data_IF_736816344661
#
_entry.id   IF_736816344661
#
_cell.length_a   1.000
_cell.length_b   1.000
_cell.length_c   1.000
_cell.angle_alpha   90.00
_cell.angle_beta   90.00
_cell.angle_gamma   90.00
#
_symmetry.space_group_name_H-M   'P 1'
#
loop_
_entity.id
_entity.type
_entity.pdbx_description
1 polymer ?
#
# COMPACT_ATOMS: atom_id res chain seq x y z
N UNK A 1 -12.87 -23.86 -13.33
CA UNK A 1 -12.46 -23.08 -13.12
C UNK A 1 -12.95 -22.08 -14.63
N UNK A 2 -11.98 -22.65 -15.83
CA UNK A 2 -12.39 -21.84 -17.18
C UNK A 2 -13.63 -22.02 -16.76
N UNK A 3 -15.18 -23.06 -17.13
CA UNK A 3 -16.21 -23.09 -17.31
C UNK A 3 -17.34 -21.99 -16.92
N UNK A 4 -16.59 -21.43 -15.49
CA UNK A 4 -17.52 -20.64 -14.55
C UNK A 4 -16.85 -19.58 -14.84
N UNK A 5 -15.32 -19.31 -15.05
CA UNK A 5 -15.05 -18.48 -15.53
C UNK A 5 -15.73 -17.44 -16.49
N UNK A 6 -16.52 -18.29 -17.62
CA UNK A 6 -16.94 -18.03 -19.01
C UNK A 6 -18.73 -17.90 -18.72
N UNK A 7 -18.97 -18.54 -17.42
CA UNK A 7 -20.01 -18.18 -16.85
C UNK A 7 -20.30 -16.78 -16.23
N UNK A 8 -19.64 -16.24 -15.48
CA UNK A 8 -19.25 -14.95 -14.94
C UNK A 8 -19.36 -14.10 -16.06
N UNK A 9 -18.74 -14.42 -17.10
CA UNK A 9 -18.78 -13.16 -18.17
C UNK A 9 -19.98 -13.14 -18.99
N UNK A 10 -20.35 -14.53 -19.20
CA UNK A 10 -22.23 -14.47 -19.52
C UNK A 10 -22.67 -13.44 -19.05
N UNK A 11 -22.33 -12.93 -17.38
CA UNK A 11 -23.53 -12.07 -17.08
C UNK A 11 -23.15 -10.32 -17.39
N UNK A 12 -21.81 -10.54 -17.86
CA UNK A 12 -21.26 -9.15 -18.07
C UNK A 12 -20.18 -8.68 -17.10
N UNK A 13 -19.82 -9.51 -16.22
CA UNK A 13 -18.58 -9.43 -15.07
C UNK A 13 -17.28 -9.59 -16.30
N UNK A 14 -16.39 -9.04 -15.16
CA UNK A 14 -14.98 -8.83 -15.69
C UNK A 14 -14.19 -9.56 -14.59
N UNK A 15 -13.51 -10.77 -15.33
CA UNK A 15 -13.21 -11.38 -14.40
C UNK A 15 -11.16 -11.56 -15.05
N UNK A 16 -10.47 -12.28 -13.72
CA UNK A 16 -9.08 -12.71 -13.78
C UNK A 16 -8.30 -13.66 -13.00
N UNK A 17 -7.63 -14.01 -13.35
CA UNK A 17 -7.08 -15.20 -12.67
C UNK A 17 -6.20 -15.09 -11.49
N UNK A 18 -6.51 -15.38 -10.33
CA UNK A 18 -5.70 -14.90 -9.06
C UNK A 18 -4.84 -16.48 -9.00
N UNK A 19 -3.72 -16.37 -7.86
CA UNK A 19 -3.37 -17.75 -6.82
C UNK A 19 -4.27 -18.57 -6.71
N UNK A 20 -3.80 -20.20 -7.12
CA UNK A 20 -4.27 -21.12 -6.05
C UNK A 20 -4.42 -20.88 -4.82
N UNK A 21 -5.74 -21.09 -4.16
CA UNK A 21 -5.58 -20.94 -2.68
C UNK A 21 -5.21 -19.77 -2.53
N UNK A 22 -5.08 -18.40 -2.92
CA UNK A 22 -4.58 -17.44 -2.79
C UNK A 22 -5.97 -15.78 -2.71
N UNK A 23 -5.52 -14.91 -2.99
CA UNK A 23 -6.17 -13.77 -3.72
C UNK A 23 -5.62 -13.01 -4.41
N UNK A 24 -4.52 -12.91 -4.93
CA UNK A 24 -3.62 -12.44 -5.80
C UNK A 24 -3.71 -12.47 -7.14
N UNK A 25 -3.65 -11.39 -7.89
CA UNK A 25 -3.94 -11.73 -9.67
C UNK A 25 -2.89 -11.92 -9.84
N UNK A 26 -3.09 -12.97 -10.87
CA UNK A 26 -1.54 -13.69 -11.52
C UNK A 26 -1.19 -12.95 -13.04
N UNK A 27 -2.14 -11.63 -13.55
CA UNK A 27 -2.35 -10.86 -14.48
C UNK A 27 -1.21 -9.88 -14.47
N UNK A 28 -0.44 -9.32 -15.20
CA UNK A 28 0.96 -7.97 -15.43
C UNK A 28 0.13 -7.03 -14.36
N UNK A 29 -0.77 -6.37 -14.85
CA UNK A 29 -1.33 -5.30 -14.00
C UNK A 29 -2.46 -5.45 -12.68
N UNK A 30 -2.24 -6.84 -12.49
CA UNK A 30 -2.95 -6.87 -11.54
C UNK A 30 -4.69 -7.19 -12.02
N UNK A 31 -5.85 -7.01 -11.37
CA UNK A 31 -7.16 -6.97 -11.93
C UNK A 31 -7.51 -6.20 -13.04
N UNK A 32 -6.60 -5.03 -12.75
CA UNK A 32 -6.99 -4.57 -14.11
C UNK A 32 -6.94 -4.64 -15.72
N UNK A 33 -6.16 -5.93 -15.66
CA UNK A 33 -5.96 -6.75 -16.81
C UNK A 33 -7.55 -8.13 -16.75
N UNK A 34 -8.26 -7.35 -15.86
CA UNK A 34 -9.67 -7.80 -15.74
C UNK A 34 -10.94 -8.14 -17.23
N UNK A 35 -11.20 -9.05 -17.68
CA UNK A 35 -11.61 -9.08 -18.97
C UNK A 35 -12.93 -10.31 -18.96
N UNK A 36 -13.72 -9.53 -19.97
CA UNK A 36 -15.05 -10.15 -20.26
C UNK A 36 -15.10 -10.55 -21.96
N UNK A 37 -14.01 -10.38 -22.01
CA UNK A 37 -13.90 -11.40 -23.69
C UNK A 37 -13.53 -12.69 -23.39
N UNK A 38 -14.35 -14.23 -23.94
CA UNK A 38 -14.50 -15.43 -23.49
C UNK A 38 -12.90 -15.53 -24.10
N UNK A 39 -12.59 -15.31 -25.13
CA UNK A 39 -11.03 -16.29 -25.87
C UNK A 39 -10.03 -15.91 -24.51
N UNK A 40 -10.03 -13.98 -24.20
CA UNK A 40 -8.86 -13.58 -23.61
C UNK A 40 -9.08 -15.00 -22.24
N UNK A 41 -10.24 -15.08 -21.84
CA UNK A 41 -10.10 -15.73 -20.56
C UNK A 41 -10.25 -17.40 -20.96
N UNK A 42 -10.59 -17.46 -21.76
CA UNK A 42 -9.70 -18.91 -22.21
C UNK A 42 -8.14 -19.34 -22.46
N UNK A 43 -7.53 -18.21 -22.93
CA UNK A 43 -5.67 -17.84 -22.81
C UNK A 43 -5.44 -18.13 -21.16
N UNK A 44 -6.30 -16.98 -20.80
CA UNK A 44 -5.61 -17.10 -19.24
C UNK A 44 -5.80 -18.58 -18.54
N UNK A 45 -7.02 -18.78 -18.56
CA UNK A 45 -7.15 -20.11 -17.68
C UNK A 45 -6.00 -21.53 -18.54
N UNK A 46 -5.46 -21.24 -19.65
CA UNK A 46 -5.42 -22.51 -20.11
C UNK A 46 -3.64 -21.94 -20.18
N UNK A 47 -3.10 -21.05 -19.71
CA UNK A 47 -1.89 -20.74 -18.64
C UNK A 47 -2.32 -21.36 -17.33
N UNK A 48 -3.20 -20.31 -16.36
CA UNK A 48 -3.60 -21.36 -15.09
C UNK A 48 -4.34 -21.95 -14.82
N UNK A 49 -4.27 -23.25 -15.22
CA UNK A 49 -5.90 -23.86 -15.27
C UNK A 49 -6.39 -24.08 -14.03
N UNK A 50 -5.35 -23.65 -12.63
CA UNK A 50 -6.25 -24.08 -11.23
C UNK A 50 -6.16 -22.87 -10.73
N UNK A 51 -6.21 -21.80 -11.30
CA UNK A 51 -6.21 -20.45 -10.75
C UNK A 51 -7.99 -20.15 -10.43
N UNK A 52 -7.98 -19.43 -9.24
CA UNK A 52 -9.03 -18.79 -8.88
C UNK A 52 -9.68 -17.45 -9.19
N UNK A 53 -10.47 -17.26 -9.37
CA UNK A 53 -11.26 -16.46 -10.05
C UNK A 53 -11.46 -15.19 -9.70
N UNK A 54 -11.08 -14.29 -9.74
CA UNK A 54 -11.22 -13.18 -9.48
C UNK A 54 -12.33 -11.67 -10.21
N UNK A 55 -13.24 -11.19 -9.60
CA UNK A 55 -14.37 -10.08 -10.65
C UNK A 55 -13.89 -8.66 -10.20
N UNK A 56 -13.11 -8.05 -11.14
CA UNK A 56 -12.85 -6.46 -11.03
C UNK A 56 -14.19 -5.92 -10.72
N UNK A 57 -14.75 -5.24 -9.60
CA UNK A 57 -15.93 -4.78 -9.04
C UNK A 57 -16.14 -3.72 -9.99
N UNK A 58 -15.66 -2.41 -10.28
CA UNK A 58 -15.58 -1.39 -10.94
C UNK A 58 -16.02 -1.89 -12.49
N UNK A 59 -15.18 -2.25 -13.49
CA UNK A 59 -15.50 -2.93 -14.18
C UNK A 59 -16.49 -4.00 -14.78
N UNK A 60 -17.20 -4.35 -14.10
CA UNK A 60 -18.63 -5.29 -13.86
C UNK A 60 -19.45 -4.38 -13.51
N UNK A 61 -19.57 -2.90 -13.09
CA UNK A 61 -20.84 -2.27 -13.18
C UNK A 61 -21.00 -2.81 -11.55
N UNK A 62 -20.45 -3.42 -10.57
CA UNK A 62 -20.63 -3.71 -9.05
C UNK A 62 -20.14 -2.86 -8.00
N UNK A 63 -21.15 -3.50 -7.52
CA UNK A 63 -20.03 -3.08 -5.69
C UNK A 63 -20.73 -3.98 -4.87
N UNK A 64 -19.90 -4.54 -4.23
CA UNK A 64 -20.16 -5.88 -3.10
C UNK A 64 -20.30 -5.79 -1.90
N UNK A 65 -20.58 -5.67 -0.52
CA UNK A 65 -20.92 -6.15 0.48
C UNK A 65 -20.11 -7.37 1.26
N UNK A 66 -18.81 -7.30 1.37
CA UNK A 66 -18.44 -8.24 1.56
C UNK A 66 -17.89 -8.12 3.33
N UNK A 67 -18.65 -9.58 4.07
CA UNK A 67 -18.69 -9.49 5.17
C UNK A 67 -18.30 -10.56 5.93
N UNK A 68 -17.03 -9.89 6.81
CA UNK A 68 -16.46 -11.09 7.22
C UNK A 68 -17.12 -11.41 9.04
N UNK A 69 -17.24 -12.77 9.15
CA UNK A 69 -17.82 -12.98 10.60
C UNK A 69 -16.41 -12.90 11.71
N UNK A 70 -15.24 -13.26 11.03
CA UNK A 70 -13.73 -13.11 11.76
C UNK A 70 -13.68 -11.85 11.72
N UNK A 71 -13.81 -10.84 11.92
CA UNK A 71 -13.93 -9.42 11.92
C UNK A 71 -14.86 -8.66 12.61
N UNK A 72 -16.59 -9.36 13.02
CA UNK A 72 -17.26 -9.02 13.29
C UNK A 72 -18.56 -8.28 12.71
N UNK A 73 -18.02 -8.84 11.23
CA UNK A 73 -19.28 -8.56 10.53
C UNK A 73 -20.33 -9.80 10.12
N UNK A 74 -21.40 -8.75 10.21
CA UNK A 74 -22.99 -9.84 10.09
C UNK A 74 -23.94 -8.75 9.26
N UNK A 75 -24.67 -9.34 8.78
CA UNK A 75 -25.83 -9.61 7.73
C UNK A 75 -26.74 -8.87 9.17
N UNK A 76 -27.20 -8.98 10.04
CA UNK A 76 -27.55 -8.22 11.16
C UNK A 76 -26.99 -6.96 11.44
N UNK A 77 -25.64 -6.91 11.51
CA UNK A 77 -24.80 -5.67 11.64
C UNK A 77 -25.46 -4.46 10.26
N UNK A 78 -24.92 -5.22 8.89
CA UNK A 78 -25.26 -4.66 7.95
C UNK A 78 -26.76 -3.95 7.67
N UNK A 79 -27.51 -4.69 8.24
CA UNK A 79 -28.81 -4.28 8.55
C UNK A 79 -29.15 -3.43 8.99
N UNK A 80 -28.73 -3.27 10.37
CA UNK A 80 -28.54 -2.64 11.18
C UNK A 80 -28.21 -0.81 10.97
N UNK A 81 -26.64 -1.01 9.94
CA UNK A 81 -26.81 0.47 9.43
C UNK A 81 -27.41 1.11 8.16
N UNK A 82 -27.66 0.18 7.70
CA UNK A 82 -28.44 0.24 6.22
C UNK A 82 -29.28 0.16 5.84
N UNK A 83 -30.22 -0.34 6.93
CA UNK A 83 -31.46 -1.50 6.75
C UNK A 83 -31.88 -2.72 6.03
N UNK A 84 -32.69 -3.41 5.69
CA UNK A 84 -32.76 -4.70 5.02
C UNK A 84 -32.15 -4.94 3.67
N UNK A 85 -31.45 -5.82 3.31
CA UNK A 85 -30.73 -5.75 2.19
C UNK A 85 -31.70 -6.43 1.19
N UNK A 86 -31.95 -5.78 -0.38
CA UNK A 86 -32.79 -6.62 -0.93
C UNK A 86 -31.93 -8.16 -1.54
N UNK A 87 -33.15 -8.83 -2.03
CA UNK A 87 -32.86 -10.03 -2.15
C UNK A 87 -31.48 -9.41 -3.68
N UNK A 88 -30.26 -10.55 -3.93
CA UNK A 88 -29.55 -10.48 -5.05
C UNK A 88 -28.81 -11.35 -4.51
N UNK A 89 -27.59 -11.49 -5.60
CA UNK A 89 -26.67 -12.94 -5.63
C UNK A 89 -25.89 -12.87 -4.10
N UNK A 90 -25.39 -13.93 -4.10
CA UNK A 90 -24.94 -13.85 -2.99
C UNK A 90 -23.84 -14.78 -3.13
N UNK A 91 -23.09 -15.02 -2.48
CA UNK A 91 -21.49 -16.14 -2.35
C UNK A 91 -21.07 -16.06 -0.90
N UNK A 92 -21.36 -17.27 -0.84
CA UNK A 92 -20.76 -17.65 1.23
C UNK A 92 -18.61 -18.00 0.22
N UNK A 93 -18.43 -17.22 1.56
CA UNK A 93 -16.76 -17.20 1.17
C UNK A 93 -15.81 -17.97 1.73
N UNK A 94 -15.10 -18.75 1.34
CA UNK A 94 -14.82 -19.69 2.53
C UNK A 94 -13.44 -19.13 3.47
N UNK A 95 -13.73 -17.82 3.90
CA UNK A 95 -13.38 -17.90 5.22
C UNK A 95 -14.75 -17.70 6.24
N UNK A 96 -16.07 -18.29 5.76
CA UNK A 96 -17.17 -18.49 6.78
C UNK A 96 -18.17 -16.98 6.41
N UNK A 97 -17.65 -15.93 5.74
CA UNK A 97 -17.89 -14.72 5.55
C UNK A 97 -19.28 -15.03 4.22
N UNK A 98 -20.14 -13.67 3.92
CA UNK A 98 -21.14 -13.83 2.95
C UNK A 98 -20.46 -12.10 1.79
N UNK A 99 -20.32 -12.24 0.34
CA UNK A 99 -20.46 -11.33 -0.32
C UNK A 99 -21.68 -11.39 -0.98
N UNK A 100 -22.73 -9.94 -0.73
CA UNK A 100 -23.73 -9.32 -1.29
C UNK A 100 -23.43 -8.80 -2.57
N UNK A 101 -23.82 -8.97 -3.94
CA UNK A 101 -23.33 -8.13 -4.91
C UNK A 101 -24.57 -7.47 -5.56
N UNK A 102 -24.37 -6.14 -5.50
CA UNK A 102 -25.09 -5.19 -6.13
C UNK A 102 -24.47 -4.50 -7.91
N UNK A 103 -25.69 -4.20 -8.26
CA UNK A 103 -25.31 -3.48 -9.58
C UNK A 103 -25.32 -2.12 -9.27
N UNK A 104 -24.25 -1.46 -9.69
CA UNK A 104 -23.93 0.33 -9.77
C UNK A 104 -24.72 0.87 -11.75
N UNK A 105 -25.70 2.15 -11.25
CA UNK A 105 -25.86 2.52 -12.43
C UNK A 105 -24.67 3.61 -13.33
N UNK A 106 -23.90 2.95 -13.36
CA UNK A 106 -21.96 3.67 -13.87
C UNK A 106 -21.83 5.37 -13.26
N UNK A 107 -22.49 5.31 -12.04
CA UNK A 107 -21.63 6.58 -11.39
C UNK A 107 -20.65 5.81 -10.45
N UNK A 108 -19.49 6.72 -10.16
CA UNK A 108 -18.25 5.86 -9.65
C UNK A 108 -18.82 5.56 -7.57
N UNK A 109 -18.53 4.48 -7.57
CA UNK A 109 -18.79 3.63 -6.14
C UNK A 109 -17.34 3.91 -5.96
N UNK A 110 -17.03 4.19 -4.47
CA UNK A 110 -15.69 3.82 -4.08
C UNK A 110 -15.91 2.55 -2.67
N UNK A 111 -14.83 1.89 -3.01
CA UNK A 111 -14.86 1.28 -2.02
C UNK A 111 -14.12 1.39 -0.84
N UNK A 112 -15.07 1.22 0.66
CA UNK A 112 -14.34 1.77 1.68
C UNK A 112 -14.84 0.64 3.34
N UNK A 113 -14.60 0.60 4.71
CA UNK A 113 -14.86 -0.01 5.20
C UNK A 113 -16.63 0.84 5.49
N UNK A 114 -17.91 -0.22 5.74
CA UNK A 114 -18.67 0.11 6.31
C UNK A 114 -19.39 0.07 7.69
N UNK A 115 -18.47 -0.75 8.22
CA UNK A 115 -18.43 -1.10 9.75
C UNK A 115 -17.08 -2.03 10.00
N UNK A 116 -16.91 -2.50 11.38
CA UNK A 116 -16.27 -3.79 11.87
C UNK A 116 -16.94 -5.28 11.07
N UNK A 117 -15.77 -5.43 10.35
CA UNK A 117 -16.24 -6.67 9.17
C UNK A 117 -16.87 -6.55 8.03
N UNK A 118 -17.49 -5.40 8.03
CA UNK A 118 -17.93 -5.12 6.52
C UNK A 118 -17.75 -4.05 5.60
N UNK A 119 -17.02 -4.47 4.91
CA UNK A 119 -16.00 -3.80 3.34
C UNK A 119 -16.82 -3.74 1.95
N UNK A 120 -16.97 -2.69 1.40
CA UNK A 120 -17.84 -2.51 0.17
C UNK A 120 -16.36 -2.51 -1.02
N UNK A 121 -16.66 -3.21 -1.82
CA UNK A 121 -15.75 -3.60 -2.76
C UNK A 121 -16.30 -2.92 -4.00
N UNK A 122 -15.94 -2.05 -4.64
CA UNK A 122 -16.07 -1.46 -6.09
C UNK A 122 -15.54 -0.90 -6.69
N UNK A 123 -15.53 0.12 -7.09
CA UNK A 123 -14.89 0.83 -7.88
C UNK A 123 -13.02 0.79 -7.68
N UNK A 124 -12.41 0.67 -8.35
CA UNK A 124 -10.67 0.28 -7.79
C UNK A 124 -10.57 -1.22 -7.00
N UNK A 125 -11.34 -2.21 -6.74
CA UNK A 125 -11.57 -3.13 -5.66
C UNK A 125 -12.00 -4.30 -6.72
N UNK A 126 -12.28 -5.71 -6.45
CA UNK A 126 -12.51 -6.81 -6.71
C UNK A 126 -12.66 -7.62 -5.41
N UNK A 127 -13.26 -9.09 -5.92
CA UNK A 127 -13.80 -10.20 -5.16
C UNK A 127 -13.16 -11.07 -5.74
N UNK A 128 -13.36 -12.17 -4.91
CA UNK A 128 -12.94 -13.93 -5.25
C UNK A 128 -14.39 -14.58 -5.81
N UNK A 129 -14.30 -14.97 -6.82
CA UNK A 129 -15.77 -15.62 -6.97
C UNK A 129 -15.71 -17.11 -6.95
N UNK A 130 -16.81 -17.72 -6.86
CA UNK A 130 -16.96 -19.25 -7.05
C UNK A 130 -16.67 -19.69 -8.11
N UNK A 131 -15.93 -21.10 -8.33
CA UNK A 131 -15.94 -21.92 -7.30
C UNK A 131 -14.51 -21.87 -6.90
N UNK A 132 -13.76 -20.86 -6.44
CA UNK A 132 -12.89 -20.80 -6.41
C UNK A 132 -12.60 -21.53 -4.89
N UNK A 133 -11.22 -21.66 -4.83
CA UNK A 133 -10.58 -22.73 -3.36
C UNK A 133 -9.75 -21.28 -2.31
N UNK A 134 -9.99 -21.42 -0.95
CA UNK A 134 -9.65 -20.42 -0.18
C UNK A 134 -8.23 -20.87 0.80
N UNK A 135 -7.29 -20.15 1.39
CA UNK A 135 -6.16 -20.82 1.49
C UNK A 135 -6.86 -21.87 2.54
N UNK A 136 -7.95 -21.92 3.24
CA UNK A 136 -8.13 -22.83 4.31
C UNK A 136 -8.52 -24.06 3.83
N UNK A 137 -8.83 -23.88 2.22
CA UNK A 137 -9.18 -25.39 1.50
C UNK A 137 -10.81 -25.12 1.58
N UNK A 138 -11.66 -24.29 1.96
CA UNK A 138 -12.64 -24.03 2.25
C UNK A 138 -13.08 -23.86 0.48
N UNK A 139 -14.19 -23.80 0.10
CA UNK A 139 -14.19 -23.36 -1.60
C UNK A 139 -15.95 -22.22 -1.29
N UNK A 140 -15.26 -21.28 -2.40
CA UNK A 140 -16.05 -19.98 -2.68
C UNK A 140 -17.55 -20.55 -3.27
N UNK A 141 -18.79 -20.44 -2.76
CA UNK A 141 -20.09 -20.89 -3.05
C UNK A 141 -20.94 -20.05 -3.21
N UNK A 142 -22.11 -20.11 -4.56
CA UNK A 142 -23.45 -19.38 -4.48
C UNK A 142 -24.20 -19.66 -3.13
N UNK A 143 -24.56 -18.88 -2.91
CA UNK A 143 -25.89 -19.04 -2.22
C UNK A 143 -26.98 -19.02 -2.99
N UNK A 144 -27.00 -17.71 -3.56
CA UNK A 144 -27.81 -17.59 -4.52
C UNK A 144 -27.01 -17.09 -6.28
N UNK A 145 -26.73 -17.71 -7.03
CA UNK A 145 -26.07 -17.68 -8.46
C UNK A 145 -26.56 -16.64 -9.14
N UNK A 146 -25.90 -16.30 -9.96
CA UNK A 146 -26.69 -14.92 -11.10
C UNK A 146 -27.92 -15.13 -12.00
N UNK A 147 -27.61 -16.71 -12.03
CA UNK A 147 -28.53 -17.03 -13.31
C UNK A 147 -30.30 -17.19 -12.49
N UNK A 148 -30.10 -17.56 -11.02
CA UNK A 148 -31.39 -17.47 -10.18
C UNK A 148 -31.51 -16.09 -9.76
N UNK A 149 -30.85 -15.14 -9.68
CA UNK A 149 -31.37 -13.67 -9.12
C UNK A 149 -30.75 -12.81 -9.84
N UNK A 150 -30.81 -12.09 -10.29
CA UNK A 150 -30.09 -10.62 -10.84
C UNK A 150 -29.88 -9.87 -9.79
N UNK A 151 -28.34 -9.33 -9.68
CA UNK A 151 -27.90 -8.03 -8.76
C UNK A 151 -28.51 -6.98 -8.59
N UNK A 152 -28.94 -7.00 -7.49
CA UNK A 152 -30.21 -5.66 -7.18
C UNK A 152 -29.63 -4.53 -6.93
N UNK A 153 -30.02 -2.95 -7.53
CA UNK A 153 -29.96 -1.96 -7.17
C UNK A 153 -28.70 -1.77 -6.13
N UNK A 154 -27.80 -1.28 -5.94
CA UNK A 154 -27.01 -0.72 -4.37
C UNK A 154 -27.81 0.25 -3.71
N UNK A 155 -28.42 -0.15 -2.39
CA UNK A 155 -29.05 0.71 -1.94
C UNK A 155 -28.69 2.21 -1.95
N UNK A 156 -29.39 3.04 -1.74
CA UNK A 156 -29.19 4.65 -1.18
C UNK A 156 -28.98 4.38 -0.02
N UNK A 157 -29.05 3.97 0.91
CA UNK A 157 -28.70 3.87 2.09
C UNK A 157 -27.05 4.15 2.13
N UNK A 158 -26.71 2.87 1.33
CA UNK A 158 -24.94 2.69 1.45
C UNK A 158 -24.30 3.45 -0.11
N UNK A 159 -24.99 3.98 -0.68
CA UNK A 159 -24.89 5.14 -1.36
C UNK A 159 -24.30 6.56 -0.32
N UNK A 160 -25.48 7.24 0.09
CA UNK A 160 -25.43 8.07 0.38
C UNK A 160 -24.77 8.69 1.68
N UNK A 161 -24.22 7.16 2.37
CA UNK A 161 -22.80 7.64 2.85
C UNK A 161 -21.44 7.86 2.50
N UNK A 162 -21.57 7.50 1.02
CA UNK A 162 -20.41 8.17 0.40
C UNK A 162 -20.52 9.78 0.14
N UNK A 163 -21.40 10.30 0.08
CA UNK A 163 -21.77 11.87 -0.12
C UNK A 163 -21.55 12.43 0.63
N UNK A 164 -21.98 12.08 2.31
CA UNK A 164 -22.16 12.89 3.24
C UNK A 164 -20.36 12.99 3.42
N UNK A 165 -19.90 11.94 3.52
CA UNK A 165 -18.45 11.81 3.54
C UNK A 165 -17.71 12.42 2.61
N UNK A 166 -18.09 12.81 1.72
CA UNK A 166 -17.55 13.53 0.34
C UNK A 166 -17.96 14.96 0.71
N UNK A 167 -19.01 15.27 1.58
CA UNK A 167 -19.40 16.87 1.60
C UNK A 167 -18.89 17.08 2.59
N UNK A 168 -18.41 16.59 4.10
CA UNK A 168 -17.66 16.87 4.94
C UNK A 168 -16.22 16.79 4.68
N UNK A 169 -15.77 16.15 3.49
CA UNK A 169 -14.43 16.66 2.47
C UNK A 169 -14.22 17.89 1.94
N UNK A 170 -15.21 18.18 1.16
CA UNK A 170 -15.84 19.74 0.77
C UNK A 170 -15.54 21.03 1.66
N UNK A 171 -16.47 20.54 2.68
CA UNK A 171 -16.61 21.81 3.66
C UNK A 171 -15.48 21.92 4.50
N UNK A 172 -14.51 20.93 4.82
CA UNK A 172 -13.36 21.15 5.28
C UNK A 172 -12.29 22.17 4.21
N UNK A 173 -12.45 21.98 2.99
CA UNK A 173 -11.52 22.40 1.79
C UNK A 173 -11.75 23.96 2.17
N UNK A 174 -13.31 23.82 1.94
CA UNK A 174 -13.57 25.74 1.95
C UNK A 174 -13.23 26.46 3.17
N UNK A 175 -13.58 26.15 4.15
CA UNK A 175 -13.19 26.41 5.48
C UNK A 175 -11.51 26.93 5.65
N UNK A 176 -11.08 26.09 5.11
CA UNK A 176 -9.15 26.22 4.97
C UNK A 176 -8.93 27.43 3.63
N UNK A 177 -9.70 27.93 2.53
CA UNK A 177 -9.50 28.71 2.16
C UNK A 177 -9.70 30.61 2.43
N UNK A 178 -10.59 30.27 3.58
CA UNK A 178 -11.01 31.68 4.54
C UNK A 178 -10.02 32.48 4.83
N UNK A 179 -9.25 31.30 5.96
CA UNK A 179 -7.87 31.29 6.90
C UNK A 179 -6.59 31.46 6.41
N UNK A 180 -6.62 31.18 5.19
CA UNK A 180 -5.29 31.39 4.07
C UNK A 180 -5.11 32.42 3.87
N UNK A 181 -5.20 33.93 4.57
CA UNK A 181 -4.99 35.41 3.85
C UNK A 181 -3.80 36.02 5.24
N UNK A 182 -3.73 35.31 6.43
CA UNK A 182 -3.28 36.01 7.32
C UNK A 182 -1.57 35.55 8.07
N UNK A 183 -1.71 33.78 7.98
CA UNK A 183 -0.21 33.65 8.61
C UNK A 183 0.48 32.36 7.40
N UNK A 184 1.25 33.24 6.91
CA UNK A 184 1.76 33.46 5.76
C UNK A 184 3.25 33.78 6.53
N UNK A 185 3.73 32.75 7.97
CA UNK A 185 5.24 33.11 8.29
C UNK A 185 5.33 31.90 9.28
N UNK A 186 6.29 30.74 9.01
CA UNK A 186 6.70 29.68 9.72
C UNK A 186 5.72 28.20 9.89
N UNK A 187 6.49 27.20 8.72
CA UNK A 187 7.00 25.99 9.39
C UNK A 187 6.09 25.19 9.88
N UNK A 188 5.87 24.12 9.14
CA UNK A 188 4.98 22.76 9.29
C UNK A 188 5.41 22.17 10.64
N UNK A 189 4.18 22.12 11.12
CA UNK A 189 3.94 21.54 12.66
C UNK A 189 2.91 20.76 12.97
N UNK A 190 2.75 19.56 12.74
CA UNK A 190 2.06 18.83 12.97
C UNK A 190 1.18 18.69 14.35
N UNK A 191 -0.01 19.14 14.70
CA UNK A 191 -0.27 19.14 16.32
C UNK A 191 -0.27 17.78 16.95
N UNK A 192 0.25 17.13 18.28
CA UNK A 192 0.27 16.28 18.86
C UNK A 192 -0.69 14.91 19.15
N UNK A 193 -2.38 16.16 18.83
CA UNK A 193 -3.51 15.36 19.02
C UNK A 193 -3.54 15.22 17.27
N UNK A 194 -3.35 15.71 16.19
CA UNK A 194 -3.19 14.86 15.13
C UNK A 194 -2.33 13.80 15.11
N UNK A 195 -1.05 13.01 15.61
CA UNK A 195 0.10 12.11 15.98
C UNK A 195 -0.64 11.20 16.11
N UNK A 196 -1.60 11.57 17.66
CA UNK A 196 -2.15 9.82 18.13
C UNK A 196 -3.30 9.96 17.30
N UNK A 197 -4.29 10.43 16.85
CA UNK A 197 -5.50 10.15 15.93
C UNK A 197 -5.09 8.89 14.70
N UNK A 198 -3.65 9.38 14.06
CA UNK A 198 -3.18 8.87 12.71
C UNK A 198 -2.58 7.66 13.02
N UNK A 199 -2.13 7.37 14.20
CA UNK A 199 -1.40 6.30 14.51
C UNK A 199 -2.00 5.21 15.61
N UNK A 200 -3.35 5.38 16.00
CA UNK A 200 -4.51 4.67 16.24
C UNK A 200 -4.71 3.35 16.11
N UNK A 201 -4.84 2.19 16.69
CA UNK A 201 -5.11 0.94 16.04
C UNK A 201 -6.55 0.93 15.56
N UNK A 202 -6.86 0.33 14.45
CA UNK A 202 -8.46 -0.31 13.83
C UNK A 202 -8.93 -1.61 14.57
N UNK A 203 -8.09 -2.57 14.85
CA UNK A 203 -8.33 -3.62 15.34
C UNK A 203 -7.69 -4.37 16.57
N UNK A 204 -7.90 -5.37 16.91
CA UNK A 204 -7.00 -6.46 18.08
C UNK A 204 -5.75 -6.90 17.13
N UNK A 205 -4.34 -6.81 17.89
CA UNK A 205 -3.08 -7.34 17.50
C UNK A 205 -2.53 -5.96 17.00
N UNK A 206 -2.72 -4.80 16.05
CA UNK A 206 -2.49 -3.57 15.71
C UNK A 206 -1.24 -2.83 16.33
N UNK A 207 -1.50 -3.08 18.21
CA UNK A 207 -0.89 -2.61 19.10
C UNK A 207 0.90 -2.14 18.91
N UNK A 208 1.29 -3.10 18.66
CA UNK A 208 2.64 -2.77 18.95
C UNK A 208 3.29 -1.90 17.83
N UNK A 209 2.75 -2.45 16.73
CA UNK A 209 2.95 -1.67 14.84
C UNK A 209 2.27 -0.30 15.44
N UNK A 210 1.48 -0.13 15.36
CA UNK A 210 0.81 1.48 15.77
C UNK A 210 1.40 2.14 16.92
N UNK A 211 1.90 1.95 17.87
CA UNK A 211 2.81 2.15 19.02
C UNK A 211 4.45 2.48 18.27
N UNK A 212 4.76 2.07 17.07
CA UNK A 212 5.75 1.67 16.76
C UNK A 212 5.94 3.04 15.71
N UNK A 213 4.63 3.26 14.92
CA UNK A 213 4.35 4.05 13.78
C UNK A 213 3.95 5.60 14.81
N UNK A 214 3.68 5.50 15.92
CA UNK A 214 3.59 7.01 16.89
C UNK A 214 5.11 7.36 17.21
N UNK A 215 5.64 6.67 17.82
CA UNK A 215 7.13 6.68 18.28
C UNK A 215 8.10 7.23 16.97
N UNK A 216 7.53 7.12 15.60
CA UNK A 216 8.41 7.56 14.42
C UNK A 216 7.72 8.53 13.83
N UNK A 217 6.57 9.31 14.11
CA UNK A 217 5.70 10.46 13.68
C UNK A 217 6.39 12.14 15.10
N UNK A 218 6.54 10.80 16.22
CA UNK A 218 7.46 11.90 17.11
C UNK A 218 8.75 11.91 16.56
N UNK A 219 9.39 11.06 16.66
CA UNK A 219 10.86 11.55 16.09
C UNK A 219 10.91 12.37 14.68
N UNK A 220 9.58 12.51 13.99
CA UNK A 220 10.09 13.40 12.24
C UNK A 220 9.85 14.61 13.26
N UNK A 221 8.90 15.10 14.04
CA UNK A 221 8.88 16.68 14.63
C UNK A 221 9.93 16.74 15.49
N UNK A 222 10.36 18.02 15.23
CA UNK A 222 11.83 19.14 15.64
C UNK A 222 11.27 19.22 17.51
N UNK A 223 10.03 19.09 17.70
CA UNK A 223 10.06 19.52 19.21
C UNK A 223 9.72 18.07 20.01
N UNK A 224 10.16 17.05 19.37
CA UNK A 224 10.14 15.74 20.23
C UNK A 224 10.97 14.82 19.66
N UNK A 225 11.86 15.11 19.08
CA UNK A 225 12.67 14.11 18.34
C UNK A 225 14.05 13.93 19.18
N UNK A 226 14.43 14.64 19.99
CA UNK A 226 15.79 14.44 21.20
C UNK A 226 14.74 14.16 22.93
N UNK A 227 14.03 14.45 22.90
CA UNK A 227 12.69 14.44 23.93
C UNK A 227 13.47 12.77 25.00
N UNK A 228 13.44 13.35 26.05
CA UNK A 228 13.84 12.05 26.74
C UNK A 228 12.24 11.49 26.79
N UNK A 229 12.81 9.79 26.56
CA UNK A 229 11.04 8.90 26.18
C UNK A 229 10.09 9.14 28.23
N UNK A 230 10.82 9.11 29.02
CA UNK A 230 9.64 9.86 30.17
C UNK A 230 8.89 11.07 29.85
N UNK A 231 9.33 12.33 28.98
CA UNK A 231 8.95 13.49 28.72
C UNK A 231 7.56 12.89 27.87
N UNK A 232 7.60 11.99 27.04
CA UNK A 232 6.37 11.41 26.09
C UNK A 232 5.48 10.80 27.04
N UNK A 233 6.06 10.03 27.78
CA UNK A 233 4.84 9.26 28.98
C UNK A 233 3.41 9.59 28.82
N UNK A 234 3.15 11.11 29.04
CA UNK A 234 1.92 11.80 29.18
C UNK A 234 1.33 11.53 27.72
N UNK A 235 1.75 11.55 26.68
CA UNK A 235 1.12 11.72 25.11
C UNK A 235 1.40 10.04 25.17
N UNK A 236 1.86 8.88 25.41
CA UNK A 236 1.75 7.51 25.11
C UNK A 236 0.72 7.20 26.01
N UNK A 237 0.05 7.46 27.07
CA UNK A 237 -0.90 7.55 27.90
C UNK A 237 -1.89 7.92 27.27
N UNK A 238 -2.05 9.20 26.99
CA UNK A 238 -3.26 9.45 25.74
C UNK A 238 -3.51 8.37 24.73
N UNK A 239 -2.63 7.80 24.02
CA UNK A 239 -2.52 7.56 22.77
C UNK A 239 -3.12 5.75 23.26
N UNK A 240 -2.74 5.71 24.17
CA UNK A 240 -2.96 4.01 24.69
C UNK A 240 -4.46 4.56 25.79
N UNK A 241 -5.13 5.56 25.68
CA UNK A 241 -6.64 5.42 25.98
C UNK A 241 -8.00 5.47 25.22
N UNK A 242 -7.15 6.70 24.13
CA UNK A 242 -7.30 6.20 22.98
C UNK A 242 -7.91 4.85 22.28
N UNK A 243 -6.52 3.89 22.12
CA UNK A 243 -6.35 2.71 21.72
C UNK A 243 -7.11 1.75 22.22
N UNK A 244 -7.15 1.64 23.54
CA UNK A 244 -8.52 0.94 24.29
C UNK A 244 -9.31 0.07 24.12
N UNK A 245 -10.53 0.98 23.07
CA UNK A 245 -11.63 0.19 22.34
C UNK A 245 -10.86 -0.65 21.37
N UNK A 246 -9.64 -0.46 20.68
CA UNK A 246 -8.84 -1.62 19.28
C UNK A 246 -8.34 -2.76 20.03
N UNK A 247 -7.62 -2.51 20.90
CA UNK A 247 -6.87 -3.46 21.90
C UNK A 247 -7.34 -4.47 23.05
N UNK A 248 -6.70 -5.19 22.60
CA UNK A 248 -7.05 -6.30 24.01
C UNK A 248 -6.39 -6.37 25.30
N UNK A 249 -5.12 -5.53 25.01
CA UNK A 249 -4.07 -5.41 25.83
C UNK A 249 -4.18 -4.11 27.10
N UNK A 250 -4.90 -4.85 28.36
CA UNK A 250 -5.44 -3.84 28.85
C UNK A 250 -5.02 -2.80 29.76
N UNK A 251 -3.42 -3.20 29.82
CA UNK A 251 -2.69 -2.53 30.74
C UNK A 251 -1.02 -1.64 30.32
N UNK A 252 -1.23 -0.52 30.65
CA UNK A 252 -1.06 0.31 30.02
C UNK A 252 0.48 0.08 29.94
N UNK A 253 1.12 -0.30 30.80
CA UNK A 253 2.34 -1.34 31.11
C UNK A 253 2.88 -1.79 29.61
N UNK A 254 2.51 -2.66 29.31
CA UNK A 254 2.41 -3.42 28.30
C UNK A 254 2.97 -2.26 27.06
N UNK A 255 2.00 -0.97 26.84
CA UNK A 255 2.29 -0.17 25.65
C UNK A 255 3.26 0.79 25.97
N UNK A 256 3.42 1.21 27.22
CA UNK A 256 4.82 1.78 27.52
C UNK A 256 5.91 0.81 27.14
N UNK A 257 6.28 -0.26 27.33
CA UNK A 257 7.63 -1.47 27.18
C UNK A 257 7.30 -1.13 25.94
N UNK A 258 6.25 -1.37 24.98
CA UNK A 258 6.85 -1.52 23.50
C UNK A 258 7.03 0.00 23.23
N UNK A 259 6.94 1.01 23.26
CA UNK A 259 6.85 2.27 23.13
C UNK A 259 8.27 2.89 23.49
N UNK A 260 8.87 2.41 24.35
CA UNK A 260 10.57 2.54 24.89
C UNK A 260 11.54 1.97 24.15
N UNK A 261 11.20 0.48 23.52
CA UNK A 261 11.61 -0.37 22.58
C UNK A 261 11.65 -0.19 21.22
N UNK A 262 10.79 1.02 20.69
CA UNK A 262 10.51 1.61 19.43
C UNK A 262 11.06 2.42 19.87
N UNK A 263 11.37 3.52 20.33
CA UNK A 263 11.85 4.82 20.77
C UNK A 263 13.08 4.60 20.24
N UNK A 264 13.84 3.85 21.32
CA UNK A 264 15.26 3.24 21.18
C UNK A 264 15.85 2.69 19.94
N UNK A 265 14.54 2.01 19.19
CA UNK A 265 15.08 1.82 17.63
C UNK A 265 14.87 2.63 16.43
N UNK A 266 14.11 3.62 16.53
CA UNK A 266 13.90 4.42 15.33
C UNK A 266 14.91 4.94 15.18
N UNK A 267 15.23 4.59 14.26
CA UNK A 267 16.67 5.44 13.11
C UNK A 267 16.33 6.43 12.44
N UNK A 268 14.88 6.23 11.74
CA UNK A 268 14.65 6.90 10.96
C UNK A 268 12.75 7.55 11.32
N UNK A 269 12.76 9.18 10.80
CA UNK A 269 11.08 9.09 11.28
C UNK A 269 10.38 9.07 9.76
N UNK A 270 8.87 9.76 10.27
CA UNK A 270 7.67 9.08 9.35
C UNK A 270 8.49 9.50 7.21
N UNK A 271 8.55 7.72 6.91
CA UNK A 271 8.76 8.36 5.42
C UNK A 271 8.17 8.77 4.38
N UNK A 272 7.39 9.56 4.26
CA UNK A 272 6.45 9.50 3.20
C UNK A 272 6.09 11.40 2.80
N UNK A 273 6.93 12.32 3.89
CA UNK A 273 7.25 13.78 3.66
C UNK A 273 8.48 13.82 3.16
N UNK A 274 9.46 12.83 3.38
CA UNK A 274 10.92 13.13 2.59
C UNK A 274 10.87 12.60 1.20
N UNK A 275 10.23 11.11 1.08
CA UNK A 275 10.35 10.43 -0.08
C UNK A 275 9.45 11.59 -1.38
N UNK A 276 8.81 11.77 -0.70
CA UNK A 276 7.15 13.24 -1.61
C UNK A 276 8.70 14.30 -2.23
N UNK A 277 9.36 14.92 -1.10
CA UNK A 277 10.24 15.80 -0.93
C UNK A 277 11.43 15.70 -1.78
N UNK A 278 11.84 14.25 -1.48
CA UNK A 278 12.93 14.19 -2.41
C UNK A 278 12.40 13.61 -4.04
N UNK A 279 11.34 13.17 -4.18
CA UNK A 279 11.03 13.46 -5.39
C UNK A 279 10.82 14.91 -6.12
N UNK A 280 10.14 15.95 -5.67
CA UNK A 280 9.74 17.53 -6.09
C UNK A 280 10.92 17.59 -6.36
N UNK A 281 11.66 17.53 -5.62
CA UNK A 281 13.56 18.11 -5.56
C UNK A 281 14.17 17.32 -6.73
N UNK A 282 14.14 16.27 -6.82
CA UNK A 282 14.61 15.37 -7.89
C UNK A 282 13.93 15.88 -9.72
N UNK A 283 12.92 15.72 -9.34
CA UNK A 283 12.24 16.63 -10.74
C UNK A 283 12.76 18.39 -10.98
N UNK A 284 13.12 19.10 -10.21
CA UNK A 284 13.90 20.39 -10.28
C UNK A 284 15.10 20.54 -9.92
N UNK A 285 15.93 19.29 -9.82
CA UNK A 285 17.26 19.63 -10.22
C UNK A 285 17.96 19.51 -11.54
N UNK A 286 18.39 20.71 -11.79
CA UNK A 286 19.19 20.50 -13.17
C UNK A 286 20.19 20.51 -13.39
N UNK A 287 21.43 19.73 -12.26
CA UNK A 287 22.21 19.54 -12.37
C UNK A 287 22.58 17.94 -13.12
N UNK A 288 24.08 18.58 -13.71
CA UNK A 288 24.61 17.46 -14.66
C UNK A 288 24.68 15.93 -13.96
N UNK A 289 23.87 14.67 -14.33
CA UNK A 289 24.16 13.26 -14.29
C UNK A 289 25.51 12.99 -14.74
N UNK A 290 26.06 11.80 -14.16
CA UNK A 290 27.09 11.38 -14.67
C UNK A 290 27.09 10.82 -16.09
N UNK A 291 28.26 10.94 -16.87
CA UNK A 291 28.37 10.66 -18.28
C UNK A 291 27.90 9.26 -18.87
N UNK A 292 27.97 8.11 -17.80
CA UNK A 292 27.34 6.63 -17.77
C UNK A 292 26.07 6.92 -17.49
N UNK A 293 25.34 7.44 -16.76
CA UNK A 293 23.86 7.70 -16.94
C UNK A 293 23.15 8.42 -18.02
N UNK A 294 24.08 9.61 -18.57
CA UNK A 294 23.76 10.01 -19.94
C UNK A 294 23.72 8.92 -21.50
N UNK A 295 24.38 7.95 -21.16
CA UNK A 295 24.28 6.84 -22.44
C UNK A 295 23.69 6.34 -22.14
N UNK A 296 22.52 6.03 -21.17
CA UNK A 296 21.60 5.02 -21.23
C UNK A 296 20.34 5.71 -21.77
N UNK A 297 20.03 7.08 -22.38
CA UNK A 297 18.86 6.92 -23.31
C UNK A 297 17.97 7.53 -22.82
N UNK A 298 17.55 7.14 -21.51
CA UNK A 298 16.33 6.94 -21.14
C UNK A 298 16.11 8.32 -19.39
N UNK A 299 14.94 8.96 -19.92
CA UNK A 299 15.03 10.15 -19.20
C UNK A 299 14.00 9.47 -17.75
N UNK A 300 13.55 8.46 -17.54
CA UNK A 300 13.10 7.90 -16.74
C UNK A 300 14.39 7.52 -15.63
N UNK A 301 14.90 6.97 -16.12
CA UNK A 301 16.17 6.18 -14.94
C UNK A 301 17.05 7.52 -14.98
N UNK A 302 17.10 9.03 -15.74
CA UNK A 302 17.84 10.20 -15.23
C UNK A 302 16.79 10.34 -13.71
N UNK A 303 15.47 10.48 -14.22
CA UNK A 303 14.67 10.95 -12.77
C UNK A 303 15.12 9.74 -11.71
N UNK A 304 15.42 8.87 -11.85
CA UNK A 304 15.87 7.73 -10.62
C UNK A 304 17.05 7.79 -9.95
N UNK A 305 17.92 8.71 -11.00
CA UNK A 305 19.62 8.86 -10.17
C UNK A 305 19.24 10.04 -9.52
N UNK A 306 18.97 10.51 -10.20
CA UNK A 306 18.53 12.36 -9.07
C UNK A 306 17.47 12.25 -7.91
N UNK A 307 16.92 10.72 -7.82
CA UNK A 307 15.85 10.71 -6.97
C UNK A 307 17.05 9.87 -5.85
N UNK A 308 17.83 8.95 -6.34
CA UNK A 308 18.85 8.53 -5.59
C UNK A 308 20.28 9.64 -4.92
N UNK A 309 19.97 10.56 -5.75
CA UNK A 309 21.02 11.77 -5.41
C UNK A 309 20.87 12.45 -4.50
N UNK A 310 19.06 12.70 -4.27
CA UNK A 310 18.49 14.03 -3.13
C UNK A 310 18.42 12.71 -1.81
N UNK A 311 18.31 11.62 -2.21
CA UNK A 311 18.32 10.44 -1.06
C UNK A 311 19.29 10.53 -0.10
N UNK A 312 20.25 10.20 -0.95
CA UNK A 312 22.02 10.58 -0.22
C UNK A 312 22.05 11.35 0.41
N UNK A 313 21.91 12.85 -0.01
CA UNK A 313 22.25 13.78 0.76
C UNK A 313 21.38 14.07 1.72
N UNK A 314 20.10 13.93 1.63
CA UNK A 314 19.18 13.94 2.45
C UNK A 314 18.98 12.50 4.19
N UNK A 315 19.75 11.53 3.71
CA UNK A 315 20.59 10.11 4.29
C UNK A 315 22.41 10.98 5.05
N UNK A 316 22.38 11.66 4.42
CA UNK A 316 24.05 12.51 5.13
C UNK A 316 24.98 11.00 4.76
N UNK A 317 25.94 10.85 5.72
CA UNK A 317 27.21 10.12 5.50
C UNK A 317 26.66 8.81 5.42
N UNK A 318 25.15 8.83 6.08
CA UNK A 318 24.27 6.90 5.99
C UNK A 318 24.25 6.86 4.48
N UNK A 319 23.74 5.48 4.39
CA UNK A 319 23.06 4.46 2.99
C UNK A 319 21.35 4.87 3.24
N UNK A 320 21.08 5.60 2.22
CA UNK A 320 19.36 5.53 2.40
C UNK A 320 18.60 4.55 1.71
N UNK A 321 17.67 4.03 2.03
CA UNK A 321 16.93 2.64 2.02
C UNK A 321 15.96 2.91 0.78
N UNK A 322 15.63 2.40 -0.19
CA UNK A 322 14.57 2.40 -1.01
C UNK A 322 14.27 0.84 -1.95
N UNK A 323 13.29 0.73 -1.67
CA UNK A 323 12.34 -0.49 -2.37
C UNK A 323 11.75 -0.15 -3.73
N UNK A 324 11.72 -1.31 -4.84
CA UNK A 324 11.11 -0.71 -5.83
C UNK A 324 9.98 -0.69 -5.66
N UNK A 325 8.93 -0.89 -4.57
CA UNK A 325 7.59 -0.74 -4.78
C UNK A 325 7.32 0.97 -4.89
N UNK A 326 8.51 1.52 -3.59
CA UNK A 326 8.57 3.07 -3.20
C UNK A 326 9.04 3.79 -5.04
N UNK A 327 10.06 3.17 -5.45
CA UNK A 327 9.94 4.14 -7.13
C UNK A 327 8.77 3.51 -7.89
N UNK A 328 8.16 2.43 -7.95
CA UNK A 328 7.08 2.51 -8.53
C UNK A 328 5.62 4.06 -8.23
N UNK A 329 5.60 3.41 -7.12
CA UNK A 329 4.63 4.37 -6.19
C UNK A 329 4.96 5.88 -6.42
N UNK A 330 6.27 6.37 -5.99
CA UNK A 330 6.70 7.67 -6.72
C UNK A 330 7.02 7.90 -7.88
N UNK A 331 7.60 7.56 -8.37
CA UNK A 331 8.48 7.53 -9.90
C UNK A 331 7.44 7.16 -11.41
N UNK A 332 6.80 6.09 -10.74
CA UNK A 332 6.13 5.46 -11.93
C UNK A 332 6.98 4.39 -12.83
N UNK A 333 7.70 3.96 -11.92
CA UNK A 333 8.73 3.03 -12.70
C UNK A 333 8.43 1.64 -12.36
N UNK A 334 8.12 0.67 -13.02
CA UNK A 334 7.50 -0.51 -12.58
C UNK A 334 8.59 -1.40 -11.52
N UNK A 335 7.90 -2.27 -10.69
CA UNK A 335 8.93 -2.97 -9.64
C UNK A 335 9.83 -3.29 -10.26
N UNK A 336 9.97 -4.85 -11.68
CA UNK A 336 10.50 -5.34 -11.43
C UNK A 336 12.02 -4.23 -12.69
N UNK A 337 11.18 -3.33 -13.31
CA UNK A 337 12.10 -2.15 -14.19
C UNK A 337 13.05 -1.50 -13.23
N UNK A 338 12.51 -1.32 -11.87
CA UNK A 338 13.47 -0.71 -11.26
C UNK A 338 14.06 -2.09 -10.44
N UNK A 339 13.95 -2.89 -10.15
CA UNK A 339 14.87 -3.91 -9.94
C UNK A 339 16.22 -4.26 -10.61
N UNK A 340 16.12 -4.14 -11.83
CA UNK A 340 16.91 -4.31 -13.20
C UNK A 340 17.72 -2.82 -12.96
N UNK A 341 17.03 -2.04 -13.13
CA UNK A 341 17.57 -0.37 -12.74
C UNK A 341 18.56 -0.08 -11.76
N UNK A 342 17.91 -0.93 -10.84
CA UNK A 342 19.00 -0.77 -9.51
C UNK A 342 20.33 -1.65 -9.53
N UNK A 343 20.10 -2.79 -10.47
CA UNK A 343 21.52 -3.58 -10.67
C UNK A 343 22.49 -3.08 -11.32
N UNK A 344 21.69 -2.51 -12.52
CA UNK A 344 22.38 -1.77 -13.56
C UNK A 344 23.46 -1.04 -13.20
N UNK A 345 22.63 0.14 -12.37
CA UNK A 345 23.22 1.25 -12.06
C UNK A 345 24.22 0.50 -10.51
N UNK A 346 24.31 -0.62 -10.27
CA UNK A 346 24.98 -1.11 -9.23
C UNK A 346 26.73 -1.42 -9.70
N UNK A 347 25.85 -1.98 -10.98
CA UNK A 347 27.25 -2.71 -11.82
C UNK A 347 28.22 -1.63 -12.49
N UNK A 348 27.58 -0.49 -13.03
CA UNK A 348 28.19 0.23 -13.53
C UNK A 348 28.26 1.73 -12.33
N UNK A 349 28.73 1.71 -11.34
CA UNK A 349 29.55 2.33 -10.23
C UNK A 349 28.34 3.16 -9.83
N UNK A 350 27.17 3.62 -10.21
CA UNK A 350 26.61 4.73 -9.59
C UNK A 350 25.86 4.55 -8.47
N UNK A 351 25.70 3.72 -7.73
CA UNK A 351 25.02 2.77 -6.58
C UNK A 351 25.92 2.14 -6.16
N UNK A 352 26.11 2.02 -4.45
CA UNK A 352 26.58 0.90 -3.84
C UNK A 352 25.41 0.59 -2.99
N UNK A 353 25.28 -0.87 -3.09
CA UNK A 353 24.71 -1.26 -1.85
C UNK A 353 25.54 -2.28 -0.99
N UNK A 354 25.02 -0.92 0.31
CA UNK A 354 25.90 -1.33 1.87
C UNK A 354 24.91 -2.50 2.38
N UNK A 355 23.50 -2.58 2.00
CA UNK A 355 23.34 -3.87 2.55
C UNK A 355 21.97 -4.76 2.24
N UNK A 356 21.79 -5.89 1.80
CA UNK A 356 20.55 -6.23 0.87
C UNK A 356 19.34 -6.28 1.73
N UNK A 357 18.33 -6.09 1.04
CA UNK A 357 16.96 -6.08 1.44
C UNK A 357 16.52 -7.49 1.82
N UNK A 358 15.53 -7.67 2.52
CA UNK A 358 15.09 -8.83 3.09
C UNK A 358 13.93 -8.84 2.85
N UNK A 359 12.45 -10.10 2.82
CA UNK A 359 11.01 -10.02 2.93
C UNK A 359 10.30 -9.15 3.36
N UNK A 360 11.22 -8.22 5.00
CA UNK A 360 10.65 -7.15 5.35
C UNK A 360 11.54 -5.81 5.44
N UNK A 361 12.97 -5.56 4.89
CA UNK A 361 13.43 -4.85 4.47
C UNK A 361 13.77 -4.44 3.23
N UNK A 362 13.70 -2.83 3.20
CA UNK A 362 14.22 -2.34 2.15
C UNK A 362 15.72 -2.51 1.91
N UNK A 363 16.43 -2.51 0.62
CA UNK A 363 17.89 -2.90 0.68
C UNK A 363 18.33 -1.23 0.96
N UNK A 364 19.45 -1.80 1.13
CA UNK A 364 20.03 0.22 1.61
C UNK A 364 21.00 0.69 0.45
N UNK A 365 21.62 1.39 0.12
CA UNK A 365 22.16 2.04 -0.90
C UNK A 365 22.72 3.28 -0.45
N UNK A 366 24.29 3.23 -1.10
CA UNK A 366 25.16 4.92 -1.35
C UNK A 366 24.93 5.14 -2.97
N UNK A 367 24.63 6.76 -2.77
CA UNK A 367 24.91 7.37 -4.09
C UNK A 367 26.60 7.70 -4.42
N UNK A 368 27.53 7.10 -5.35
CA UNK A 368 28.81 7.65 -5.90
C UNK A 368 28.28 8.62 -6.87
N UNK A 369 28.89 9.86 -5.92
CA UNK A 369 29.45 11.55 -7.06
C UNK A 369 30.45 10.45 -8.02
N UNK A 370 30.10 11.00 -9.45
CA UNK A 370 31.26 10.85 -10.72
C UNK A 370 32.81 11.60 -10.26
N UNK A 371 32.92 12.13 -9.12
CA UNK A 371 34.19 12.29 -8.83
C UNK A 371 35.01 11.66 -8.03
N UNK A 372 34.38 10.45 -7.35
CA UNK A 372 34.71 9.63 -6.77
C UNK A 372 35.86 8.04 -7.69
N UNK A 373 34.99 8.07 -8.95
CA UNK A 373 35.49 6.91 -9.98
C UNK A 373 36.64 6.90 -10.39
N UNK A 374 37.37 7.85 -10.23
CA UNK A 374 39.09 7.75 -10.48
C UNK A 374 39.58 7.47 -9.05
N UNK A 375 40.15 6.02 -8.75
CA UNK A 375 41.01 5.35 -7.45
C UNK A 375 40.99 4.24 -7.69
N UNK A 376 40.35 3.26 -9.19
CA UNK A 376 40.97 1.78 -8.52
C UNK A 376 41.09 1.33 -10.28
N UNK A 377 42.17 1.56 -10.51
CA UNK A 377 43.16 0.50 -11.79
C UNK A 377 44.47 0.83 -11.61
N UNK A 378 45.09 0.84 -10.56
CA UNK A 378 46.83 0.67 -11.17
C UNK A 378 47.75 0.49 -9.78
N UNK A 379 48.02 -0.70 -9.35
CA UNK A 379 49.33 -1.00 -9.11
C UNK A 379 49.11 -2.50 -8.43
N UNK A 380 49.14 -3.77 -9.36
CA UNK A 380 49.33 -5.21 -8.72
C UNK A 380 50.50 -5.79 -10.38
N UNK A 381 51.04 -5.12 -10.59
CA UNK A 381 52.03 -5.83 -11.80
C UNK A 381 53.50 -5.22 -11.59
N UNK A 382 54.11 -4.93 -10.32
CA UNK A 382 55.86 -5.28 -10.31
C UNK A 382 55.98 -6.43 -9.79
N UNK A 383 56.94 -7.55 -10.77
CA UNK A 383 57.74 -7.27 -11.15
C UNK A 383 59.08 -8.26 -10.19
N UNK A 384 58.44 -9.68 -10.23
CA UNK A 384 59.61 -10.41 -10.09
C UNK A 384 61.08 -10.22 -10.76
N UNK A 385 61.83 -9.77 -10.06
CA UNK A 385 63.27 -9.58 -10.63
C UNK A 385 64.02 -10.72 -9.78
N UNK A 386 64.52 -11.64 -10.43
CA UNK A 386 65.83 -13.02 -10.00
C UNK A 386 66.73 -11.70 -10.09
N UNK A 387 67.90 -12.29 -9.02
CA UNK A 387 68.95 -12.08 -9.13
C UNK A 387 69.82 -12.65 -7.55
N UNK A 388 70.47 -13.53 -7.97
CA UNK A 388 71.53 -14.52 -7.04
C UNK A 388 72.49 -13.26 -7.21
N UNK A 389 73.34 -13.48 -6.67
CA UNK A 389 74.66 -13.35 -6.60
C UNK A 389 74.97 -12.09 -5.09
#
# INVERSE_FOLDING_TARGET
MIDDALRLIGHGWFVFPCKSRGKEPLTLHGFKDATNDPEMARRLWRQFPNANIGIACGASKLAVADIDPRNGGSLESLTRLFGPMPDTVQVRTGGGGLHLYFRTDGRPVRGRKLGPGLDLKADGGYVIAPPSIHESSARYSFIRAPEAVSSAPLPESIRRSDIEQAETAETIETAETAETAEQAEHGCAVSMSRMIALTLPNGPGQRNRCVFRFARMLKSDSRYADADAVQLRPFVQRWHRQALPFIRTKEFGETWSDFIHAWGRVEFPAANDVLVRARAEAMADPSELPPIVRSYGMDRIRLLVRFCRVLQRLAGGNGFFLSCATVERLLGIPSQTTCRWLKMLITDGVLVCTKPGTKFKAARYRYVPADASTGRAESDADGVSDDDD
#
